data_IF_252220417059
#
_entry.id   IF_252220417059
#
_cell.length_a   1.000
_cell.length_b   1.000
_cell.length_c   1.000
_cell.angle_alpha   90.00
_cell.angle_beta   90.00
_cell.angle_gamma   90.00
#
_symmetry.space_group_name_H-M   'P 1'
#
loop_
_entity.id
_entity.type
_entity.pdbx_description
1 polymer ?
#
# COMPACT_ATOMS: atom_id res chain seq x y z
N UNK A 1 -19.80 -10.69 -15.60
CA UNK A 1 -20.27 -12.12 -14.90
C UNK A 1 -20.19 -11.82 -13.66
N UNK A 2 -21.48 -11.59 -13.07
CA UNK A 2 -21.32 -12.05 -11.77
C UNK A 2 -21.66 -13.94 -11.14
N UNK A 3 -21.03 -14.62 -11.44
CA UNK A 3 -20.82 -16.15 -11.36
C UNK A 3 -20.87 -16.44 -9.75
N UNK A 4 -20.44 -15.97 -8.86
CA UNK A 4 -20.64 -16.12 -7.50
C UNK A 4 -21.59 -14.65 -7.22
N UNK A 5 -22.07 -14.82 -5.89
CA UNK A 5 -22.85 -13.51 -5.38
C UNK A 5 -21.88 -13.60 -3.85
N UNK A 6 -20.75 -13.52 -4.57
CA UNK A 6 -19.54 -12.71 -3.49
C UNK A 6 -19.79 -10.94 -3.01
N UNK A 7 -19.71 -10.36 -1.71
CA UNK A 7 -19.74 -9.22 -1.51
C UNK A 7 -18.29 -8.55 -2.18
N UNK A 8 -18.44 -7.23 -2.65
CA UNK A 8 -17.27 -6.81 -3.43
C UNK A 8 -15.86 -6.50 -1.91
N UNK A 9 -16.21 -6.35 -0.74
CA UNK A 9 -15.39 -6.30 0.23
C UNK A 9 -14.93 -7.35 0.41
N UNK A 10 -15.32 -8.13 0.04
CA UNK A 10 -14.41 -9.65 0.53
C UNK A 10 -13.87 -10.07 -0.62
N UNK A 11 -13.67 -9.76 -2.12
CA UNK A 11 -12.45 -9.23 -3.01
C UNK A 11 -11.43 -8.58 -2.81
N UNK A 12 -12.48 -7.19 -2.27
CA UNK A 12 -10.95 -6.13 -2.15
C UNK A 12 -9.97 -7.07 -1.01
N UNK A 13 -10.62 -7.60 0.23
CA UNK A 13 -9.81 -7.62 1.71
C UNK A 13 -9.41 -9.48 0.87
N UNK A 14 -9.86 -9.91 -0.13
CA UNK A 14 -8.64 -11.32 -0.66
C UNK A 14 -7.44 -10.70 -1.58
N UNK A 15 -7.43 -9.71 -2.44
CA UNK A 15 -6.73 -8.90 -2.86
C UNK A 15 -5.89 -8.71 -1.82
N UNK A 16 -6.02 -7.77 -1.20
CA UNK A 16 -5.11 -6.89 -0.09
C UNK A 16 -4.35 -8.16 0.89
N UNK A 17 -5.07 -9.18 1.05
CA UNK A 17 -4.96 -9.92 2.25
C UNK A 17 -3.37 -10.80 1.51
N UNK A 18 -3.83 -10.92 0.35
CA UNK A 18 -2.61 -11.81 -0.72
C UNK A 18 -1.15 -11.30 -0.83
N UNK A 19 -1.70 -9.99 -0.86
CA UNK A 19 -0.59 -9.21 -1.20
C UNK A 19 0.16 -9.26 0.11
N UNK A 20 -0.30 -8.77 1.33
CA UNK A 20 0.06 -8.60 2.85
C UNK A 20 0.84 -10.11 3.24
N UNK A 21 0.46 -11.06 2.89
CA UNK A 21 0.56 -12.46 3.16
C UNK A 21 1.69 -12.94 2.40
N UNK A 22 2.06 -12.26 1.42
CA UNK A 22 3.39 -12.56 0.84
C UNK A 22 4.41 -11.26 0.88
N UNK A 23 3.38 -10.18 1.32
CA UNK A 23 4.77 -9.30 1.86
C UNK A 23 5.79 -9.30 3.23
N UNK A 24 4.34 -9.36 3.92
CA UNK A 24 4.83 -9.48 5.76
C UNK A 24 6.46 -10.43 5.78
N UNK A 25 5.99 -11.72 4.95
CA UNK A 25 7.17 -12.77 5.44
C UNK A 25 9.13 -12.18 4.58
N UNK A 26 8.69 -11.66 3.56
CA UNK A 26 10.10 -10.98 3.76
C UNK A 26 10.29 -9.45 4.35
N UNK A 27 9.41 -8.27 5.15
CA UNK A 27 9.45 -7.80 6.30
C UNK A 27 9.97 -8.34 7.21
N UNK A 28 9.59 -9.38 7.95
CA UNK A 28 10.57 -10.16 9.18
C UNK A 28 11.39 -10.52 8.31
N UNK A 29 12.00 -10.83 7.47
CA UNK A 29 13.25 -11.09 7.72
C UNK A 29 14.26 -10.17 7.09
N UNK A 30 13.77 -9.13 6.69
CA UNK A 30 14.39 -7.60 6.81
C UNK A 30 14.63 -7.40 7.88
N UNK A 31 13.93 -7.30 8.81
CA UNK A 31 14.20 -6.79 10.13
C UNK A 31 14.88 -7.71 10.83
N UNK A 32 14.76 -8.92 11.06
CA UNK A 32 15.91 -9.93 11.32
C UNK A 32 17.30 -9.65 10.77
N UNK A 33 17.53 -9.35 9.87
CA UNK A 33 18.86 -9.18 8.82
C UNK A 33 19.16 -7.82 9.67
N UNK A 34 18.33 -6.81 9.43
CA UNK A 34 18.76 -5.68 9.98
C UNK A 34 19.36 -5.56 11.16
N UNK A 35 18.76 -6.05 12.74
CA UNK A 35 19.01 -6.06 14.46
C UNK A 35 20.19 -7.25 13.87
N UNK A 36 20.67 -8.11 13.40
CA UNK A 36 22.14 -8.80 12.98
C UNK A 36 23.11 -7.98 12.66
N UNK A 37 22.90 -7.24 11.36
CA UNK A 37 23.91 -6.10 10.98
C UNK A 37 24.20 -4.92 11.73
N UNK A 38 23.47 -4.24 12.26
CA UNK A 38 23.15 -2.47 12.63
C UNK A 38 23.04 -2.69 14.37
N UNK A 39 22.59 -3.86 15.03
CA UNK A 39 22.38 -3.69 16.20
C UNK A 39 21.80 -2.64 17.08
N UNK A 40 20.31 -2.52 15.98
CA UNK A 40 19.08 -1.53 16.88
C UNK A 40 18.57 -1.75 18.07
N UNK A 41 18.02 -0.84 18.36
CA UNK A 41 16.92 -1.33 19.99
C UNK A 41 15.85 -1.98 19.40
N UNK A 42 15.30 -2.14 20.36
CA UNK A 42 13.85 -3.17 20.67
C UNK A 42 12.78 -1.95 20.08
N UNK A 43 12.90 -0.55 20.22
CA UNK A 43 11.99 0.43 19.50
C UNK A 43 12.13 0.78 18.20
N UNK A 44 13.26 0.70 17.74
CA UNK A 44 13.68 1.29 16.25
C UNK A 44 13.63 -0.16 15.50
N UNK A 45 13.73 -1.22 15.64
CA UNK A 45 12.87 -2.89 15.45
C UNK A 45 11.73 -2.63 15.26
N UNK A 46 11.17 -2.31 16.17
CA UNK A 46 9.46 -2.09 16.18
C UNK A 46 8.89 -0.73 15.16
N UNK A 47 9.15 0.17 14.64
CA UNK A 47 9.38 1.11 13.67
C UNK A 47 10.07 0.19 12.52
N UNK A 48 10.43 -0.76 12.52
CA UNK A 48 11.48 -1.26 11.35
C UNK A 48 10.38 -2.14 10.46
N UNK A 49 9.71 -2.71 11.73
CA UNK A 49 8.64 -3.49 11.19
C UNK A 49 7.35 -2.81 10.44
N UNK A 50 6.70 -1.76 11.68
CA UNK A 50 5.60 -1.39 11.47
C UNK A 50 4.99 -0.01 10.12
N UNK A 51 6.37 0.60 10.06
CA UNK A 51 6.21 2.01 8.50
C UNK A 51 6.56 0.64 7.43
N UNK A 52 6.73 -0.12 7.28
CA UNK A 52 7.35 -1.10 5.92
C UNK A 52 5.63 -2.02 5.70
N UNK A 53 5.36 -2.23 6.53
CA UNK A 53 3.80 -3.04 6.86
C UNK A 53 2.47 -2.14 6.54
N UNK A 54 2.92 -1.03 6.93
CA UNK A 54 1.78 0.01 6.88
C UNK A 54 1.60 0.73 4.98
N UNK A 55 3.20 0.58 4.82
CA UNK A 55 3.59 0.77 3.02
C UNK A 55 3.00 -0.53 2.74
N UNK A 56 2.82 -1.63 2.85
CA UNK A 56 2.32 -2.94 2.17
C UNK A 56 1.02 -2.48 1.83
N UNK A 57 0.38 -1.94 3.24
CA UNK A 57 -1.36 -1.51 3.18
C UNK A 57 -1.45 -0.35 2.13
N UNK A 58 -0.43 0.62 2.03
CA UNK A 58 -0.52 1.27 1.08
C UNK A 58 -1.12 0.83 -0.42
N UNK A 59 0.41 0.37 -0.53
CA UNK A 59 0.60 -0.38 -2.19
C UNK A 59 -0.81 -1.43 -2.72
N UNK A 60 -1.22 -1.95 -1.58
CA UNK A 60 -2.47 -3.13 -1.68
C UNK A 60 -3.59 -2.41 -2.16
N UNK A 61 -4.13 -1.03 -1.44
CA UNK A 61 -5.42 -0.56 -1.72
C UNK A 61 -4.91 0.37 -2.45
N UNK A 62 -3.96 1.32 -2.60
CA UNK A 62 -4.07 2.62 -4.11
C UNK A 62 -3.68 1.22 -4.76
N UNK A 63 -3.26 0.35 -5.44
CA UNK A 63 -2.83 -0.35 -6.85
C UNK A 63 -4.57 -1.20 -6.98
N UNK A 64 -5.12 -1.45 -5.93
CA UNK A 64 -6.42 -1.82 -5.68
C UNK A 64 -7.35 -0.84 -6.68
N UNK A 65 -7.71 0.08 -5.86
CA UNK A 65 -8.27 1.41 -6.29
C UNK A 65 -7.72 2.17 -7.46
N UNK A 66 -6.62 2.30 -7.90
CA UNK A 66 -5.95 2.68 -9.32
C UNK A 66 -6.83 1.68 -10.40
N UNK A 67 -6.94 0.67 -9.93
CA UNK A 67 -7.45 -0.61 -10.87
C UNK A 67 -8.95 -0.77 -10.84
N UNK A 68 -9.39 -0.16 -10.04
CA UNK A 68 -10.81 0.30 -10.31
C UNK A 68 -11.03 1.45 -10.95
N UNK A 69 -10.58 2.58 -11.09
CA UNK A 69 -10.57 3.67 -11.49
C UNK A 69 -10.36 3.84 -13.13
N UNK A 70 -9.17 2.99 -13.85
CA UNK A 70 -8.52 3.01 -14.72
C UNK A 70 -9.06 1.83 -14.98
N UNK A 71 -10.47 1.18 -15.39
CA UNK A 71 -10.38 -0.55 -15.68
C UNK A 71 -10.34 -0.08 -17.33
N UNK A 72 -9.44 -1.39 -17.43
CA UNK A 72 -9.09 -1.94 -18.84
C UNK A 72 -9.86 -2.60 -19.23
N UNK A 73 -10.53 -2.16 -20.71
CA UNK A 73 -11.37 -3.04 -21.26
C UNK A 73 -11.23 -3.44 -22.75
N UNK A 74 -10.25 -3.51 -23.45
CA UNK A 74 -9.66 -3.68 -24.35
C UNK A 74 -9.16 -5.07 -24.81
N UNK A 75 -10.17 -6.00 -25.16
CA UNK A 75 -10.12 -7.32 -25.63
C UNK A 75 -9.99 -7.04 -27.20
N UNK A 76 -9.62 -6.25 -27.88
CA UNK A 76 -8.88 -6.09 -29.50
C UNK A 76 -7.45 -6.75 -29.44
N UNK A 77 -6.36 -6.96 -28.95
CA UNK A 77 -5.56 -7.39 -29.10
C UNK A 77 -4.39 -8.01 -28.13
N UNK A 78 -4.28 -9.37 -27.83
CA UNK A 78 -3.53 -10.03 -26.71
C UNK A 78 -2.33 -9.50 -26.63
N UNK A 79 -1.73 -8.56 -27.56
CA UNK A 79 -0.47 -7.99 -27.49
C UNK A 79 -0.12 -6.42 -26.89
N UNK A 80 -1.74 -5.84 -26.80
CA UNK A 80 -1.38 -4.40 -26.34
C UNK A 80 -1.92 -4.63 -24.94
N UNK A 81 -2.76 -5.41 -24.64
CA UNK A 81 -3.49 -5.88 -22.93
C UNK A 81 -1.91 -5.71 -22.11
N UNK A 82 -0.99 -5.73 -22.78
CA UNK A 82 0.20 -5.85 -21.64
C UNK A 82 1.09 -4.66 -21.17
N UNK A 83 1.53 -3.67 -22.32
CA UNK A 83 2.42 -3.13 -22.40
C UNK A 83 2.31 -2.13 -21.67
N UNK A 84 1.44 -1.35 -20.79
CA UNK A 84 1.60 -0.17 -19.94
C UNK A 84 0.01 0.61 -19.21
N UNK A 85 -0.47 -0.31 -18.31
CA UNK A 85 -1.49 0.36 -17.71
C UNK A 85 -1.53 1.17 -16.87
N UNK A 86 -2.08 2.27 -17.29
CA UNK A 86 -2.21 3.83 -16.65
C UNK A 86 -2.43 3.65 -15.56
N UNK A 87 -3.05 2.53 -14.86
CA UNK A 87 -3.12 2.70 -13.52
C UNK A 87 -1.88 1.76 -13.32
N UNK A 88 -1.46 0.82 -13.52
CA UNK A 88 0.41 0.74 -12.81
C UNK A 88 1.03 1.61 -12.65
N UNK A 89 1.29 3.05 -13.91
CA UNK A 89 2.14 3.52 -13.79
C UNK A 89 1.73 4.86 -12.41
N UNK A 90 0.59 4.89 -12.74
CA UNK A 90 -0.20 5.83 -10.97
C UNK A 90 -0.15 5.36 -10.22
N UNK A 91 0.05 3.56 -9.69
CA UNK A 91 -0.02 3.25 -8.67
C UNK A 91 1.75 3.48 -8.13
N UNK A 92 2.59 3.28 -9.19
CA UNK A 92 4.22 3.54 -8.65
C UNK A 92 4.50 4.74 -8.41
N UNK A 93 3.50 5.81 -8.86
CA UNK A 93 4.05 7.13 -9.12
C UNK A 93 3.73 7.82 -7.94
N UNK A 94 2.23 6.87 -6.96
CA UNK A 94 1.64 6.79 -5.61
C UNK A 94 2.31 6.30 -4.62
N UNK A 95 2.86 5.28 -5.09
CA UNK A 95 4.03 4.82 -4.31
C UNK A 95 5.09 5.16 -3.61
N UNK A 96 5.89 6.17 -5.15
CA UNK A 96 7.14 6.87 -4.42
C UNK A 96 6.90 8.26 -3.82
N UNK A 97 5.59 8.88 -4.37
CA UNK A 97 5.04 10.43 -3.49
C UNK A 97 4.64 9.92 -2.28
N UNK A 98 3.88 8.66 -1.62
CA UNK A 98 3.59 8.07 -0.56
C UNK A 98 4.87 7.90 0.61
N UNK A 99 6.24 7.41 -0.10
CA UNK A 99 7.47 6.76 0.42
C UNK A 99 8.13 8.25 0.53
N UNK A 100 8.51 9.44 -0.09
CA UNK A 100 8.64 10.48 0.18
C UNK A 100 7.72 11.47 0.78
N UNK A 101 6.91 11.59 0.65
CA UNK A 101 5.77 12.53 2.56
C UNK A 101 6.12 11.37 4.01
N UNK A 102 6.55 10.33 3.56
CA UNK A 102 7.07 9.55 4.96
C UNK A 102 8.00 9.75 5.49
N UNK A 103 9.22 9.13 4.72
CA UNK A 103 10.82 9.73 5.08
C UNK A 103 10.72 11.19 5.21
N UNK A 104 10.08 12.25 4.08
CA UNK A 104 10.17 13.82 4.47
C UNK A 104 9.94 14.10 5.76
N UNK A 105 8.78 13.64 6.31
CA UNK A 105 8.05 13.85 7.62
C UNK A 105 9.00 13.63 8.68
N UNK A 106 9.16 12.24 8.52
CA UNK A 106 10.27 11.55 9.30
C UNK A 106 11.65 12.22 9.42
N UNK A 107 11.95 12.37 8.31
CA UNK A 107 13.27 13.29 8.33
C UNK A 107 13.01 14.48 8.97
N UNK A 108 11.99 15.39 8.91
CA UNK A 108 11.38 16.80 8.98
C UNK A 108 11.60 16.77 11.07
N UNK A 109 11.04 15.13 11.35
CA UNK A 109 10.72 15.03 13.07
C UNK A 109 12.17 15.01 13.39
N UNK A 110 12.74 14.22 12.94
CA UNK A 110 14.72 14.47 12.79
C UNK A 110 15.27 15.61 13.20
N UNK A 111 15.58 16.26 11.99
CA UNK A 111 15.90 17.67 12.19
C UNK A 111 15.53 18.66 13.27
N UNK A 112 14.16 18.57 12.99
CA UNK A 112 13.20 19.45 14.10
C UNK A 112 13.52 19.44 15.55
N UNK A 113 13.17 18.10 15.95
CA UNK A 113 13.00 17.68 17.45
C UNK A 113 14.28 16.76 17.80
N UNK A 114 13.95 15.16 17.25
CA UNK A 114 15.20 13.97 17.52
C UNK A 114 14.54 13.01 16.99
N UNK A 115 15.17 11.82 16.93
CA UNK A 115 15.27 10.86 16.37
C UNK A 115 14.07 9.78 16.94
N UNK A 116 13.69 10.03 17.83
CA UNK A 116 12.10 10.00 18.28
C UNK A 116 11.04 10.22 17.68
N UNK A 117 11.02 10.97 17.42
CA UNK A 117 10.24 12.19 17.39
C UNK A 117 10.12 11.74 15.40
N UNK A 118 11.22 11.68 14.55
CA UNK A 118 11.31 11.63 13.23
C UNK A 118 10.45 10.32 13.33
N UNK A 119 10.78 8.78 13.85
CA UNK A 119 10.31 7.34 13.97
C UNK A 119 8.07 7.77 14.11
N UNK A 120 8.07 8.41 14.98
CA UNK A 120 6.90 8.76 15.52
C UNK A 120 5.92 9.70 14.05
N UNK A 121 6.62 10.85 13.55
CA UNK A 121 5.75 11.16 12.14
C UNK A 121 5.80 10.08 11.35
N UNK A 122 7.03 9.51 10.98
CA UNK A 122 6.72 8.77 9.58
C UNK A 122 6.16 7.30 9.53
N UNK A 123 5.27 7.15 11.08
CA UNK A 123 4.65 5.92 11.53
C UNK A 123 3.41 6.38 11.50
N UNK A 124 3.28 8.09 12.02
CA UNK A 124 1.78 8.72 12.16
C UNK A 124 1.03 9.33 10.24
N UNK A 125 2.14 9.46 9.80
CA UNK A 125 1.88 9.33 8.11
C UNK A 125 1.09 8.47 7.40
N UNK A 126 2.88 7.44 7.72
CA UNK A 126 1.84 6.22 7.12
C UNK A 126 0.95 5.54 7.63
N UNK A 127 0.18 5.51 8.69
CA UNK A 127 -0.74 5.44 9.42
C UNK A 127 -2.06 6.00 8.68
N UNK A 128 -1.97 7.75 8.54
CA UNK A 128 -2.77 8.17 8.34
C UNK A 128 -2.88 7.79 6.89
N UNK A 129 -2.17 7.73 6.33
CA UNK A 129 -2.47 7.40 4.38
C UNK A 129 -2.61 5.82 4.22
N UNK A 130 -2.35 4.91 5.23
CA UNK A 130 -3.00 3.73 4.92
C UNK A 130 -4.41 3.44 5.34
N UNK A 131 -4.92 4.29 6.43
CA UNK A 131 -6.37 4.48 6.66
C UNK A 131 -7.45 5.42 5.51
N UNK A 132 -6.63 6.39 5.07
CA UNK A 132 -7.05 6.99 3.76
C UNK A 132 -7.03 6.19 2.71
N UNK A 133 -6.21 5.22 2.48
CA UNK A 133 -6.63 4.46 1.74
C UNK A 133 -7.28 3.31 1.69
N UNK A 134 -6.99 2.74 2.64
CA UNK A 134 -9.04 1.47 3.13
C UNK A 134 -9.89 2.17 2.66
N UNK A 135 -9.98 3.48 3.74
CA UNK A 135 -11.48 4.34 3.63
C UNK A 135 -11.95 4.38 2.29
N UNK A 136 -11.33 4.90 1.35
CA UNK A 136 -10.88 4.91 -0.37
C UNK A 136 -11.57 3.51 -1.17
N UNK A 137 -11.25 2.61 -0.76
CA UNK A 137 -11.37 1.37 -1.20
C UNK A 137 -12.62 1.24 -0.69
N UNK A 138 -12.98 0.76 0.65
CA UNK A 138 -14.23 0.26 1.16
C UNK A 138 -15.33 1.40 0.48
N UNK A 139 -15.22 2.92 0.48
CA UNK A 139 -16.54 3.71 0.38
C UNK A 139 -16.70 3.64 -1.10
N UNK A 140 -15.56 4.38 -1.63
CA UNK A 140 -15.75 4.91 -3.16
C UNK A 140 -15.39 3.88 -4.18
N UNK A 141 -14.30 2.19 -3.63
CA UNK A 141 -14.01 1.63 -4.47
C UNK A 141 -15.39 0.45 -4.89
N UNK A 142 -15.87 0.19 -3.91
CA UNK A 142 -17.29 -0.31 -3.63
C UNK A 142 -18.06 0.11 -4.85
N UNK A 143 -18.17 1.41 -4.74
CA UNK A 143 -19.26 1.91 -6.00
C UNK A 143 -18.94 1.94 -7.24
N UNK A 144 -17.50 2.07 -7.11
CA UNK A 144 -16.76 2.00 -8.61
C UNK A 144 -17.19 0.37 -9.41
N UNK A 145 -16.61 -0.72 -8.40
CA UNK A 145 -16.88 -1.47 -8.85
C UNK A 145 -18.18 -2.10 -9.18
N UNK A 146 -19.13 -1.41 -8.51
CA UNK A 146 -21.02 -1.88 -8.77
C UNK A 146 -21.12 -1.64 -9.76
N UNK A 147 -20.21 -0.28 -10.26
CA UNK A 147 -20.76 -0.02 -11.62
C UNK A 147 -20.59 -0.36 -13.06
N UNK A 148 -19.09 -0.80 -12.65
CA UNK A 148 -18.44 -1.73 -13.62
C UNK A 148 -18.66 -3.30 -13.62
N UNK A 149 -19.68 -3.63 -12.74
CA UNK A 149 -20.37 -4.94 -12.73
C UNK A 149 -21.58 -5.15 -13.27
N UNK A 150 -22.41 -3.52 -13.52
CA UNK A 150 -23.84 -3.31 -14.09
C UNK A 150 -23.93 -3.36 -15.23
#
# INVERSE_FOLDING_TARGET
MKSLPVPAEDIFFAKIFVNLFVTIPFVIVDVILSLTVFKFNIFEASFMFLIPSLMAVIMSCGGLYFNLLLPRFDYDSDTRAVKQSLSVLITMLFGFISVIAIVGLGVIGTMFLNTTFGYLFAFLSALALATLAFVLVKTHGVKLFNRLSA
#
